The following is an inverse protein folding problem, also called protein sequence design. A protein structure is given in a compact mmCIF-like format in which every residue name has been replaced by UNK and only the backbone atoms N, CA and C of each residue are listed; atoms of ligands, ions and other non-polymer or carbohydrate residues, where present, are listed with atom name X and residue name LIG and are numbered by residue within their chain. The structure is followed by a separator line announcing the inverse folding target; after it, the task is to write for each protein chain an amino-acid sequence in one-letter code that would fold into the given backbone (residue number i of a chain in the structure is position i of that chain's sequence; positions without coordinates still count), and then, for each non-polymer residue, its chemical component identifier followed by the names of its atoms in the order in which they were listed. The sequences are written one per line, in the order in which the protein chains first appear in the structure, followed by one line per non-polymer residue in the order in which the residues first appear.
data_IF_511373194931
#
_entry.id   IF_511373194931
#
_cell.length_a   1.000
_cell.length_b   1.000
_cell.length_c   1.000
_cell.angle_alpha   90.00
_cell.angle_beta   90.00
_cell.angle_gamma   90.00
#
_symmetry.space_group_name_H-M   'P 1'
#
loop_
_entity.id
_entity.type
_entity.pdbx_description
1 polymer ?
#
# COMPACT_ATOMS: atom_id res chain seq x y z
N UNK A 1 17.02 -12.65 25.87
CA UNK A 1 16.05 -11.66 25.84
C UNK A 1 14.72 -12.11 24.49
N UNK A 2 13.57 -12.22 25.63
CA UNK A 2 12.40 -12.79 24.77
C UNK A 2 11.44 -11.44 23.68
N UNK A 3 11.67 -11.75 22.77
CA UNK A 3 11.06 -10.92 21.96
C UNK A 3 9.79 -11.25 22.41
N UNK A 4 9.00 -10.08 22.61
CA UNK A 4 7.26 -10.54 23.00
C UNK A 4 6.85 -10.81 21.64
N UNK A 5 6.15 -11.55 21.42
CA UNK A 5 5.47 -12.23 20.05
C UNK A 5 4.57 -11.41 19.59
N UNK A 6 4.91 -9.99 19.32
CA UNK A 6 3.52 -9.14 18.29
C UNK A 6 2.64 -9.80 17.52
N UNK A 7 1.17 -9.80 18.21
CA UNK A 7 0.27 -10.52 17.51
C UNK A 7 -0.22 -9.43 16.60
N UNK A 8 0.06 -9.24 15.27
CA UNK A 8 -0.29 -8.24 14.55
C UNK A 8 -1.91 -8.61 13.91
N UNK A 9 -3.07 -7.71 13.71
CA UNK A 9 -3.84 -8.23 12.97
C UNK A 9 -3.94 -7.35 11.91
N UNK A 10 -4.56 -7.55 10.37
CA UNK A 10 -4.97 -6.64 9.40
C UNK A 10 -6.63 -6.46 9.62
N UNK A 11 -6.59 -5.24 9.27
CA UNK A 11 -7.91 -4.76 9.63
C UNK A 11 -8.19 -3.60 8.46
N UNK A 12 -9.75 -3.13 8.61
CA UNK A 12 -9.88 -1.82 8.04
C UNK A 12 -9.48 -0.78 9.19
N UNK A 13 -8.79 0.09 7.74
CA UNK A 13 -7.99 1.17 8.18
C UNK A 13 -8.93 1.97 8.83
N UNK A 14 -9.90 2.46 8.98
CA UNK A 14 -11.14 3.27 9.08
C UNK A 14 -11.35 3.88 10.33
N UNK A 15 -11.06 2.68 11.12
CA UNK A 15 -10.99 3.41 12.27
C UNK A 15 -10.29 4.06 12.93
N UNK A 16 -8.83 3.83 12.38
CA UNK A 16 -7.68 4.41 12.45
C UNK A 16 -7.36 5.21 11.71
N UNK A 17 -8.48 5.97 10.67
CA UNK A 17 -8.02 7.46 9.92
C UNK A 17 -6.71 8.28 10.25
N UNK A 18 -6.98 8.57 12.04
CA UNK A 18 -5.60 9.53 12.41
C UNK A 18 -4.42 9.22 12.11
N UNK A 19 -4.27 7.58 12.47
CA UNK A 19 -2.91 7.11 12.19
C UNK A 19 -2.59 6.60 11.68
N UNK A 20 -3.44 6.57 10.59
CA UNK A 20 -2.88 6.52 8.68
C UNK A 20 -2.65 7.84 7.89
N UNK A 21 -3.10 9.12 8.62
CA UNK A 21 -2.41 10.40 8.34
C UNK A 21 -1.19 10.34 8.87
N UNK A 22 -1.04 10.25 9.69
CA UNK A 22 0.42 9.71 10.13
C UNK A 22 1.36 9.24 9.62
N UNK A 23 1.22 7.79 9.02
CA UNK A 23 1.70 6.90 8.18
C UNK A 23 2.46 7.47 6.55
N UNK A 24 1.38 7.93 6.60
CA UNK A 24 0.87 8.58 5.14
C UNK A 24 2.43 9.78 4.88
N UNK A 25 2.34 10.49 6.33
CA UNK A 25 3.22 11.81 6.38
C UNK A 25 4.58 11.13 6.42
N UNK A 26 4.76 9.91 7.21
CA UNK A 26 6.28 9.21 7.18
C UNK A 26 6.73 8.64 5.63
N UNK A 27 5.73 8.22 4.75
CA UNK A 27 5.85 7.21 3.96
C UNK A 27 6.72 8.30 2.91
N UNK A 28 5.89 9.52 2.72
CA UNK A 28 6.02 10.96 1.82
C UNK A 28 7.38 11.53 2.23
N UNK A 29 7.76 11.46 3.73
CA UNK A 29 9.20 11.95 4.08
C UNK A 29 10.35 10.98 3.73
N UNK A 30 10.30 9.51 4.07
CA UNK A 30 10.72 8.46 3.77
C UNK A 30 11.40 8.29 1.72
N UNK A 31 10.33 9.08 1.44
CA UNK A 31 10.27 8.81 -0.01
C UNK A 31 11.48 10.32 -0.83
N UNK A 32 11.16 11.37 0.03
CA UNK A 32 11.60 11.96 0.14
C UNK A 32 11.71 12.59 -1.85
N UNK A 33 10.16 12.65 -2.52
CA UNK A 33 10.01 12.96 -3.26
C UNK A 33 8.76 14.04 -3.55
N UNK A 34 8.40 14.80 -4.65
CA UNK A 34 7.68 16.13 -4.73
C UNK A 34 6.30 14.38 -5.55
N UNK A 35 5.32 14.29 -4.09
CA UNK A 35 3.86 13.80 -4.81
C UNK A 35 2.92 14.52 -5.41
N UNK A 36 2.91 15.60 -5.07
CA UNK A 36 1.85 17.08 -5.58
C UNK A 36 1.03 16.29 -6.61
N UNK A 37 1.36 15.60 -7.79
CA UNK A 37 0.84 14.88 -8.93
C UNK A 37 -0.11 13.90 -8.68
N UNK A 38 0.13 13.21 -7.15
CA UNK A 38 -0.64 12.14 -6.79
C UNK A 38 -2.29 13.15 -5.90
N UNK A 39 -2.26 14.52 -5.85
CA UNK A 39 -2.73 15.50 -5.03
C UNK A 39 -2.80 14.87 -3.40
N UNK A 40 -1.46 14.12 -3.42
CA UNK A 40 -1.54 14.11 -1.87
C UNK A 40 -1.95 14.52 -0.78
N UNK A 41 -1.93 15.86 -0.83
CA UNK A 41 -3.09 17.16 -0.17
C UNK A 41 -4.10 16.85 0.19
N UNK A 42 -5.02 16.97 -0.78
CA UNK A 42 -6.28 16.04 -0.72
C UNK A 42 -6.75 14.61 -0.16
N UNK A 43 -5.48 13.74 -0.39
CA UNK A 43 -5.32 12.37 -0.20
C UNK A 43 -5.40 12.39 2.04
N UNK A 44 -4.47 12.94 2.14
CA UNK A 44 -4.47 13.75 3.90
C UNK A 44 -5.91 14.33 4.53
N UNK A 45 -6.35 14.82 3.77
CA UNK A 45 -7.69 15.72 4.12
C UNK A 45 -8.23 14.33 5.37
N UNK A 46 -9.03 13.23 4.09
CA UNK A 46 -9.36 12.05 4.13
C UNK A 46 -9.14 11.00 4.12
N UNK A 47 -7.76 10.25 3.86
CA UNK A 47 -7.79 9.15 3.08
C UNK A 47 -8.51 7.96 3.02
N UNK A 48 -9.93 7.87 3.86
CA UNK A 48 -10.99 7.11 3.67
C UNK A 48 -11.79 7.33 2.04
N UNK A 49 -11.78 8.37 2.02
CA UNK A 49 -12.39 8.73 1.07
C UNK A 49 -11.88 7.89 -0.66
N UNK A 50 -10.81 8.36 -0.81
CA UNK A 50 -10.08 7.22 -1.65
C UNK A 50 -10.26 5.53 -1.81
N UNK A 51 -9.93 5.38 -0.42
CA UNK A 51 -10.01 4.19 -0.26
C UNK A 51 -11.13 3.68 0.41
N UNK A 52 -12.22 3.53 -0.21
CA UNK A 52 -13.58 2.96 0.17
C UNK A 52 -14.01 1.83 -0.95
N UNK A 53 -14.69 0.83 -0.23
CA UNK A 53 -15.37 0.13 -0.85
C UNK A 53 -16.42 0.37 -1.14
N UNK A 54 -16.88 -0.06 -2.80
CA UNK A 54 -16.37 -1.15 -3.03
C UNK A 54 -15.66 -0.76 -4.33
N UNK A 55 -14.97 0.65 -4.14
CA UNK A 55 -14.12 0.68 -5.78
C UNK A 55 -12.58 0.71 -4.81
N UNK A 56 -12.43 1.17 -3.95
CA UNK A 56 -11.28 0.73 -2.96
C UNK A 56 -11.18 0.17 -1.49
N UNK A 57 -10.34 -0.11 -1.13
CA UNK A 57 -9.94 0.10 0.29
C UNK A 57 -8.68 -0.05 0.80
N UNK A 58 -8.82 0.42 2.28
CA UNK A 58 -7.50 0.92 3.29
C UNK A 58 -7.52 0.04 4.35
N UNK A 59 -6.48 -1.23 4.39
CA UNK A 59 -5.95 -1.97 5.09
C UNK A 59 -4.86 -1.35 6.29
N UNK A 60 -5.41 -1.69 6.91
CA UNK A 60 -4.15 -1.65 8.33
C UNK A 60 -3.44 -2.87 9.48
N UNK A 61 -2.38 -3.13 9.57
CA UNK A 61 -1.87 -4.15 10.25
C UNK A 61 -2.22 -3.13 12.04
N UNK A 62 -2.42 -4.11 13.01
CA UNK A 62 -2.05 -3.24 14.17
C UNK A 62 -1.89 -3.96 15.32
N UNK A 63 -1.04 -3.86 16.30
CA UNK A 63 -0.53 -3.99 17.87
C UNK A 63 -1.21 -3.50 18.75
N UNK A 64 -2.49 -4.18 19.23
CA UNK A 64 -3.05 -3.30 20.35
C UNK A 64 -3.85 -2.96 19.31
N UNK A 65 -3.44 -1.22 19.90
CA UNK A 65 -4.07 -0.18 19.41
C UNK A 65 -3.09 0.62 18.75
N UNK A 66 -2.55 0.55 18.09
CA UNK A 66 -1.19 1.06 17.39
C UNK A 66 -1.09 0.35 15.88
N UNK A 67 -1.14 1.05 14.94
CA UNK A 67 -0.94 0.75 13.35
C UNK A 67 0.54 0.69 13.40
N UNK A 68 0.77 0.16 12.61
CA UNK A 68 2.37 -1.14 12.40
C UNK A 68 2.47 -0.65 11.11
N UNK A 69 1.44 -0.59 10.12
CA UNK A 69 1.46 -0.83 8.91
C UNK A 69 0.69 -0.63 8.34
N UNK A 70 0.10 -0.16 6.46
CA UNK A 70 -1.27 0.25 6.08
C UNK A 70 -0.56 -0.49 4.24
N UNK A 71 -1.82 -0.49 3.83
CA UNK A 71 -1.56 -0.51 2.39
C UNK A 71 -2.97 -0.32 1.98
N UNK A 72 -3.03 -0.26 0.80
CA UNK A 72 -4.48 0.46 0.24
C UNK A 72 -4.72 -0.03 -1.74
N UNK A 73 -5.88 0.19 -2.56
CA UNK A 73 -6.26 -0.09 -2.96
C UNK A 73 -6.90 0.81 -3.70
N UNK A 74 -7.10 1.59 -4.75
CA UNK A 74 -8.45 1.84 -5.48
C UNK A 74 -8.62 2.43 -7.12
N UNK A 75 -9.74 1.56 -7.62
CA UNK A 75 -10.00 1.72 -8.87
C UNK A 75 -9.21 2.32 -9.50
N UNK A 76 -8.64 1.56 -10.88
CA UNK A 76 -8.19 2.27 -11.82
C UNK A 76 -8.97 1.97 -13.25
N UNK A 77 -9.53 0.63 -13.60
CA UNK A 77 -10.66 0.66 -13.93
C UNK A 77 -11.65 -0.43 -14.04
N UNK A 78 -12.94 -1.02 -14.75
CA UNK A 78 -13.91 -1.54 -13.82
C UNK A 78 -12.95 -3.15 -13.67
N UNK A 79 -11.85 -3.61 -14.43
CA UNK A 79 -11.34 -4.81 -13.82
C UNK A 79 -9.87 -4.77 -13.29
N UNK A 80 -9.10 -3.44 -12.85
CA UNK A 80 -8.18 -3.57 -12.65
C UNK A 80 -7.64 -2.17 -11.61
N UNK A 81 -7.30 -2.61 -10.55
CA UNK A 81 -7.58 -1.78 -9.17
C UNK A 81 -5.40 -1.47 -9.19
N UNK A 82 -5.36 -0.31 -8.56
CA UNK A 82 -4.39 0.25 -8.46
C UNK A 82 -3.91 0.03 -6.53
N UNK A 83 -2.48 -0.62 -6.24
CA UNK A 83 -2.23 -0.90 -5.22
C UNK A 83 -1.47 0.30 -4.60
N UNK A 84 -1.80 0.97 -3.52
CA UNK A 84 -1.20 2.51 -2.87
C UNK A 84 -0.86 2.53 -1.01
N UNK A 85 0.30 3.07 -1.05
CA UNK A 85 0.81 3.24 0.45
C UNK A 85 1.05 1.98 1.00
N UNK A 86 2.15 1.21 0.60
CA UNK A 86 2.07 -0.26 1.11
C UNK A 86 3.34 0.88 2.14
N UNK A 87 3.06 0.98 3.31
CA UNK A 87 4.32 1.33 4.20
C UNK A 87 3.99 0.30 5.19
N UNK A 88 5.07 -0.23 6.44
CA UNK A 88 5.73 -0.62 7.08
C UNK A 88 6.47 0.61 8.36
N UNK A 89 5.92 0.72 9.84
CA UNK A 89 6.79 1.48 10.33
C UNK A 89 8.17 0.30 10.73
N UNK A 90 9.35 1.79 10.30
CA UNK A 90 11.00 0.92 10.90
C UNK A 90 10.81 -0.13 11.95
N UNK A 91 10.19 0.58 13.16
CA UNK A 91 10.25 -0.53 14.07
C UNK A 91 9.63 -1.68 14.22
N UNK A 92 8.80 -2.33 12.76
CA UNK A 92 7.45 -3.01 12.95
C UNK A 92 8.01 -4.23 12.19
N UNK A 93 9.39 -3.29 10.99
CA UNK A 93 9.64 -4.08 10.25
C UNK A 93 10.63 -5.49 10.22
N UNK A 94 10.57 -6.29 9.29
CA UNK A 94 11.46 -8.05 10.05
C UNK A 94 10.37 -8.86 10.14
N UNK A 95 9.20 -8.55 10.03
CA UNK A 95 8.32 -10.42 10.75
C UNK A 95 7.23 -10.00 9.65
N UNK A 96 7.95 -10.32 8.73
CA UNK A 96 6.73 -10.40 6.94
C UNK A 96 5.58 -9.61 7.04
N UNK A 97 5.65 -8.29 7.54
CA UNK A 97 4.34 -8.11 7.71
C UNK A 97 4.04 -7.85 6.69
N UNK A 98 4.71 -6.51 5.51
CA UNK A 98 4.55 -6.25 3.93
C UNK A 98 4.32 -7.20 2.91
N UNK A 99 4.82 -8.58 3.70
CA UNK A 99 4.22 -9.70 2.87
C UNK A 99 2.66 -9.67 3.02
N UNK A 100 1.99 -10.02 4.22
CA UNK A 100 1.26 -10.33 4.75
C UNK A 100 -0.14 -8.83 4.50
N UNK A 101 0.41 -7.95 4.50
CA UNK A 101 -0.33 -6.60 3.96
C UNK A 101 -0.69 -6.45 2.16
N UNK A 102 -0.09 -7.24 1.70
CA UNK A 102 -0.14 -7.32 0.13
C UNK A 102 -0.68 -8.20 -0.13
N UNK A 103 -0.32 -9.62 0.45
CA UNK A 103 -1.31 -10.85 0.37
C UNK A 103 -2.88 -10.53 0.62
N UNK A 104 -3.52 -9.30 1.79
CA UNK A 104 -4.50 -9.36 2.16
C UNK A 104 -5.41 -8.09 1.01
N UNK A 105 -4.50 -7.51 0.99
CA UNK A 105 -5.30 -6.03 -0.17
C UNK A 105 -5.39 -6.68 -1.43
N UNK A 106 -4.48 -7.98 -2.04
CA UNK A 106 -4.84 -8.76 -3.31
C UNK A 106 -5.86 -9.73 -2.99
N UNK A 107 -6.52 -10.24 -2.20
CA UNK A 107 -7.17 -10.70 -1.67
C UNK A 107 -8.56 -9.61 -1.59
N UNK A 108 -8.72 -8.99 -1.28
CA UNK A 108 -9.97 -7.71 -0.74
C UNK A 108 -9.95 -7.77 -2.36
N UNK A 109 -9.49 -7.23 -2.67
CA UNK A 109 -9.51 -6.52 -4.02
C UNK A 109 -10.32 -7.69 -5.19
N UNK A 110 -9.84 -9.02 -5.03
CA UNK A 110 -10.25 -10.14 -6.04
C UNK A 110 -11.77 -10.38 -5.51
N UNK A 111 -11.99 -10.29 -4.16
CA UNK A 111 -13.23 -10.96 -4.28
C UNK A 111 -13.99 -9.45 -4.22
N UNK A 112 -13.28 -8.13 -4.22
CA UNK A 112 -14.35 -7.00 -4.79
C UNK A 112 -15.14 -7.22 -6.16
N UNK A 113 -14.25 -8.15 -7.25
CA UNK A 113 -14.20 -8.39 -8.75
C UNK A 113 -13.29 -7.98 -9.08
N UNK A 114 -12.23 -7.46 -9.05
CA UNK A 114 -10.98 -6.99 -10.00
C UNK A 114 -10.35 -8.03 -10.70
N UNK A 115 -9.69 -7.98 -11.50
CA UNK A 115 -8.80 -9.35 -12.22
C UNK A 115 -7.43 -9.25 -12.37
N UNK A 116 -6.78 -7.89 -12.07
CA UNK A 116 -5.40 -7.49 -12.22
C UNK A 116 -4.87 -6.03 -11.07
N UNK A 117 -4.06 -6.04 -10.34
CA UNK A 117 -3.69 -5.52 -9.79
C UNK A 117 -2.41 -4.75 -10.03
N UNK A 118 -2.06 -3.18 -10.49
CA UNK A 118 -1.22 -2.41 -10.69
C UNK A 118 -0.34 -1.79 -9.46
N UNK A 119 0.58 -1.51 -9.73
CA UNK A 119 1.33 -0.42 -8.88
C UNK A 119 2.48 0.38 -9.57
N UNK A 120 2.87 1.32 -9.13
CA UNK A 120 4.81 1.69 -9.48
C UNK A 120 5.22 1.56 -8.01
N UNK A 121 7.11 2.20 -8.57
CA UNK A 121 7.28 1.92 -7.23
C UNK A 121 8.32 3.02 -8.06
N UNK A 122 9.80 3.19 -7.07
CA UNK A 122 10.64 3.85 -7.54
C UNK A 122 12.09 2.69 -7.41
N UNK A 123 12.60 2.66 -8.55
CA UNK A 123 14.22 1.52 -8.31
C UNK A 123 14.99 1.54 -7.18
N UNK A 124 14.80 2.91 -6.52
CA UNK A 124 15.76 2.90 -4.88
C UNK A 124 15.89 1.63 -4.12
N UNK A 125 14.29 1.42 -4.34
CA UNK A 125 13.47 1.38 -3.10
C UNK A 125 13.53 -0.79 -3.30
N UNK A 126 14.39 -1.27 -3.14
CA UNK A 126 14.82 -2.48 -3.57
C UNK A 126 13.91 -3.93 -2.27
N UNK A 127 14.00 -3.59 -1.34
CA UNK A 127 13.32 -4.52 -0.71
C UNK A 127 11.98 -4.23 -1.07
N UNK A 128 11.03 -3.18 -1.37
CA UNK A 128 9.84 -3.47 -1.77
C UNK A 128 9.61 -3.88 -3.63
N UNK A 129 10.43 -3.50 -4.22
CA UNK A 129 10.73 -4.26 -5.26
C UNK A 129 10.87 -6.09 -5.46
N UNK A 130 11.51 -6.38 -4.53
CA UNK A 130 11.93 -7.48 -4.13
C UNK A 130 10.37 -8.46 -3.61
N UNK A 131 9.90 -7.52 -2.81
CA UNK A 131 8.36 -8.05 -2.12
C UNK A 131 7.56 -7.88 -3.05
N UNK A 132 7.33 -7.20 -4.26
CA UNK A 132 6.47 -7.30 -5.21
C UNK A 132 6.47 -8.13 -5.90
N UNK A 133 8.36 -8.60 -6.37
CA UNK A 133 8.17 -9.84 -6.97
C UNK A 133 7.72 -11.15 -6.25
N UNK A 134 7.94 -11.48 -5.22
CA UNK A 134 7.51 -12.25 -4.33
C UNK A 134 5.93 -12.93 -4.05
N UNK A 135 5.60 -11.48 -4.12
CA UNK A 135 4.32 -11.72 -4.07
C UNK A 135 3.10 -11.99 -5.60
N UNK A 136 4.18 -12.18 -6.87
CA UNK A 136 3.32 -12.27 -7.85
C UNK A 136 3.49 -11.14 -8.89
N UNK A 137 4.16 -9.98 -8.39
CA UNK A 137 4.20 -8.89 -9.46
C UNK A 137 5.19 -8.97 -10.66
N UNK A 138 5.30 -8.64 -11.65
CA UNK A 138 5.65 -8.37 -12.82
C UNK A 138 5.98 -7.72 -13.59
N UNK A 139 7.07 -7.25 -13.95
CA UNK A 139 7.05 -5.83 -14.79
C UNK A 139 6.45 -5.65 -15.79
N UNK A 140 5.58 -4.27 -16.00
CA UNK A 140 4.18 -4.11 -17.40
C UNK A 140 4.70 -2.56 -17.91
N UNK A 141 4.07 -2.50 -18.60
CA UNK A 141 4.17 -0.78 -19.11
C UNK A 141 3.48 -0.05 -18.52
N UNK A 142 4.01 1.15 -18.69
CA UNK A 142 3.18 2.41 -17.82
C UNK A 142 1.87 2.42 -18.00
N UNK A 143 1.23 2.47 -16.69
CA UNK A 143 -0.46 2.79 -16.77
C UNK A 143 -0.74 4.10 -16.72
N UNK A 144 0.08 5.27 -16.37
CA UNK A 144 0.14 6.15 -16.81
C UNK A 144 1.80 6.99 -16.61
N UNK A 145 1.21 8.59 -16.95
CA UNK A 145 2.84 9.39 -16.64
C UNK A 145 3.05 9.91 -15.58
N UNK A 146 4.19 8.89 -15.05
CA UNK A 146 4.46 9.58 -13.81
C UNK A 146 6.22 10.65 -14.25
N UNK A 147 5.90 11.85 -13.47
CA UNK A 147 6.84 12.41 -13.55
C UNK A 147 8.48 12.16 -13.52
N UNK A 148 8.18 11.05 -12.44
CA UNK A 148 9.93 10.70 -11.94
C UNK A 148 10.29 9.76 -12.72
N UNK A 149 11.58 10.13 -13.20
CA UNK A 149 12.39 9.06 -13.97
C UNK A 149 13.19 7.72 -13.64
N UNK A 150 13.12 7.62 -12.62
CA UNK A 150 13.44 6.07 -12.30
C UNK A 150 11.95 5.03 -11.40
N UNK A 151 11.00 5.74 -12.14
CA UNK A 151 9.93 4.71 -11.65
C UNK A 151 9.67 3.38 -12.72
N UNK A 152 8.85 2.62 -11.53
CA UNK A 152 8.84 0.94 -12.67
C UNK A 152 7.62 0.70 -11.95
N UNK A 153 6.92 0.00 -13.35
CA UNK A 153 5.82 -0.73 -13.13
C UNK A 153 5.44 -2.06 -12.85
N UNK A 154 4.36 -2.59 -12.37
CA UNK A 154 4.05 -3.92 -11.92
C UNK A 154 2.77 -4.42 -11.75
N UNK A 155 2.79 -5.53 -12.23
CA UNK A 155 1.02 -6.04 -12.48
C UNK A 155 0.71 -7.11 -11.99
N UNK A 156 0.47 -7.93 -10.96
CA UNK A 156 -0.24 -9.45 -10.97
C UNK A 156 -1.25 -9.44 -11.35
N UNK A 157 -1.68 -10.46 -11.53
CA UNK A 157 -3.16 -11.51 -11.90
C UNK A 157 -3.54 -12.25 -11.01
N UNK A 158 -4.87 -11.18 -10.83
CA UNK A 158 -5.52 -11.41 -9.25
C UNK A 158 -6.41 -12.98 -9.29
#
# INVERSE_FOLDING_TARGET
MNKEMIILTVTDGKPYINQVKGLIKEYVTALDRDLSFQNIDDELKDPSVKYTAPEGELLVAVDKETVCGMVAYHRHSETRCEMKRLYVKPSCRGEKLGEELICEIMKHAKEAGYKEMVLDTIEPLKAAVHLYEKCGFRHCEPYYNNPMSDVIYFRAIL
#
